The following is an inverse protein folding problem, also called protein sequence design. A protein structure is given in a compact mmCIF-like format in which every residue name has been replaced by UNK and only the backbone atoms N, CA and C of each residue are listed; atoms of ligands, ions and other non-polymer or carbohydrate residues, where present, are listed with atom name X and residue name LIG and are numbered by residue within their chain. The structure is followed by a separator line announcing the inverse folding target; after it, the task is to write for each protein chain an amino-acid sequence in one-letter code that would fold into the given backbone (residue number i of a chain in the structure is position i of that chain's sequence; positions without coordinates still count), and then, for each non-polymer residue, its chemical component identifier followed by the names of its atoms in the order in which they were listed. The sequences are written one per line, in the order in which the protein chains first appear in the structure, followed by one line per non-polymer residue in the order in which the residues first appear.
data_IF_097893457378
#
_entry.id   IF_097893457378
#
_cell.length_a   1.000
_cell.length_b   1.000
_cell.length_c   1.000
_cell.angle_alpha   90.00
_cell.angle_beta   90.00
_cell.angle_gamma   90.00
#
_symmetry.space_group_name_H-M   'P 1'
#
loop_
_entity.id
_entity.type
_entity.pdbx_description
1 polymer ?
#
# COMPACT_ATOMS: atom_id res chain seq x y z
N UNK A 1 2.14 -3.64 -27.06
CA UNK A 1 2.25 -3.79 -25.13
C UNK A 1 2.98 -3.19 -24.34
N UNK A 2 2.98 -2.70 -23.10
CA UNK A 2 3.27 -1.89 -22.42
C UNK A 2 4.34 -2.57 -21.34
N UNK A 3 5.52 -2.59 -21.34
CA UNK A 3 6.65 -3.58 -20.95
C UNK A 3 6.56 -3.13 -19.06
N UNK A 4 6.83 -3.82 -18.69
CA UNK A 4 7.87 -3.88 -16.59
C UNK A 4 8.36 -2.84 -16.66
N UNK A 5 7.11 -1.71 -16.17
CA UNK A 5 7.73 -0.37 -15.54
C UNK A 5 7.61 -0.23 -13.88
N UNK A 6 8.68 0.15 -13.10
CA UNK A 6 8.61 0.84 -11.70
C UNK A 6 7.58 2.02 -11.99
N UNK A 7 6.70 1.54 -10.75
CA UNK A 7 5.78 2.65 -9.85
C UNK A 7 6.65 3.09 -8.75
N UNK A 8 7.15 4.16 -8.25
CA UNK A 8 7.05 4.62 -7.33
C UNK A 8 5.73 5.59 -6.24
N UNK A 9 5.34 4.95 -4.99
CA UNK A 9 3.92 5.12 -4.40
C UNK A 9 4.80 6.48 -3.56
N UNK A 10 5.53 7.26 -3.79
CA UNK A 10 5.49 8.80 -3.46
C UNK A 10 4.70 9.65 -3.83
N UNK A 11 3.46 10.17 -3.13
CA UNK A 11 2.51 10.84 -3.58
C UNK A 11 3.18 12.59 -3.75
N UNK A 12 3.21 12.90 -4.49
CA UNK A 12 3.66 14.34 -4.60
C UNK A 12 2.46 15.41 -3.58
N UNK A 13 1.13 14.65 -3.76
CA UNK A 13 -0.23 15.37 -3.44
C UNK A 13 -0.37 15.14 -2.01
N UNK A 14 0.67 14.16 -1.06
CA UNK A 14 0.11 13.79 -0.16
C UNK A 14 -1.29 13.14 0.00
N UNK A 15 -1.82 12.60 -0.97
CA UNK A 15 -3.61 12.30 -1.25
C UNK A 15 -3.62 10.70 -0.87
N UNK A 16 -2.02 9.95 -0.78
CA UNK A 16 -1.95 8.55 -0.80
C UNK A 16 -2.45 7.84 0.70
N UNK A 17 -3.74 7.07 0.95
CA UNK A 17 -4.18 7.06 2.31
C UNK A 17 -4.33 5.46 2.30
N UNK A 18 -4.59 5.11 3.27
CA UNK A 18 -4.73 3.86 4.08
C UNK A 18 -5.53 4.11 5.22
N UNK A 19 -6.65 3.21 4.79
CA UNK A 19 -7.97 3.58 6.32
C UNK A 19 -7.76 2.43 7.27
N UNK A 20 -8.11 2.72 8.17
CA UNK A 20 -8.22 1.36 8.90
C UNK A 20 -10.07 2.06 9.85
N UNK A 21 -10.48 0.87 10.41
CA UNK A 21 -11.57 0.74 11.27
C UNK A 21 -11.24 -0.76 12.20
N UNK A 22 -11.52 -0.05 13.80
CA UNK A 22 -11.17 -1.03 14.76
C UNK A 22 -12.81 -0.92 14.96
N UNK A 23 -13.74 -1.90 14.91
CA UNK A 23 -15.18 -1.98 14.72
C UNK A 23 -15.55 -2.74 16.58
N UNK A 24 -14.88 -2.14 18.08
CA UNK A 24 -15.31 -3.03 19.24
C UNK A 24 -16.29 -2.31 19.58
N UNK A 25 -16.68 -3.38 20.92
CA UNK A 25 -17.93 -3.13 21.32
C UNK A 25 -18.63 -1.67 22.03
N UNK A 26 -17.51 -0.93 22.86
CA UNK A 26 -17.71 -0.10 23.52
C UNK A 26 -17.06 1.09 22.98
N UNK A 27 -15.52 1.22 22.14
CA UNK A 27 -15.33 2.51 21.60
C UNK A 27 -14.66 2.14 20.01
N UNK A 28 -15.71 2.43 18.60
CA UNK A 28 -15.17 1.88 17.71
C UNK A 28 -14.70 2.86 17.08
N UNK A 29 -13.53 2.95 16.77
CA UNK A 29 -12.67 3.74 15.87
C UNK A 29 -12.15 3.78 14.48
N UNK A 30 -12.33 5.23 14.16
CA UNK A 30 -11.36 5.20 12.66
C UNK A 30 -10.44 5.45 12.63
N UNK A 31 -9.39 5.73 11.35
CA UNK A 31 -8.39 6.37 11.61
C UNK A 31 -8.10 6.12 10.35
N UNK A 32 -6.54 6.31 9.76
CA UNK A 32 -5.94 6.72 8.44
C UNK A 32 -4.61 6.59 8.36
N UNK A 33 -3.73 6.74 7.73
CA UNK A 33 -2.17 7.21 7.49
C UNK A 33 -1.94 7.16 6.22
N UNK A 34 -1.11 8.54 5.98
CA UNK A 34 -0.91 9.00 4.71
C UNK A 34 0.43 9.09 4.87
N UNK A 35 1.66 8.95 4.93
CA UNK A 35 3.07 8.60 4.76
C UNK A 35 3.05 7.28 4.05
N UNK A 36 3.06 6.90 2.89
CA UNK A 36 2.76 6.12 1.90
C UNK A 36 4.14 6.29 0.81
N UNK A 37 4.67 4.98 0.77
CA UNK A 37 6.01 4.53 0.26
C UNK A 37 6.42 3.85 -0.44
N UNK A 38 7.10 3.76 -1.27
CA UNK A 38 8.16 2.23 -1.82
C UNK A 38 7.66 2.14 -3.35
N UNK A 39 7.89 1.07 -3.74
CA UNK A 39 8.10 0.88 -5.28
C UNK A 39 7.64 -0.44 -5.64
N UNK A 40 6.92 -0.66 -6.76
CA UNK A 40 6.03 -2.24 -7.30
C UNK A 40 6.62 -1.61 -9.32
N UNK A 41 7.32 -3.39 -9.38
CA UNK A 41 7.44 -3.34 -10.86
C UNK A 41 5.95 -3.75 -11.40
N UNK A 42 5.73 -3.45 -12.31
CA UNK A 42 4.13 -3.91 -13.05
C UNK A 42 4.67 -3.80 -14.18
N UNK A 43 4.02 -5.07 -14.97
CA UNK A 43 3.99 -5.07 -16.23
C UNK A 43 2.11 -5.03 -16.66
N UNK A 44 1.62 -4.73 -17.30
CA UNK A 44 0.04 -4.74 -17.72
C UNK A 44 0.12 -5.75 -18.56
N UNK A 45 0.97 -6.43 -19.72
CA UNK A 45 0.82 -7.76 -20.01
C UNK A 45 1.16 -9.04 -19.86
N UNK A 46 1.55 -8.83 -17.75
CA UNK A 46 1.98 -10.17 -17.56
C UNK A 46 1.94 -9.85 -15.95
N UNK A 47 0.52 -9.10 -15.22
CA UNK A 47 0.57 -8.76 -14.39
C UNK A 47 1.29 -9.69 -12.91
N UNK A 48 0.93 -11.25 -13.30
CA UNK A 48 1.09 -12.18 -12.68
C UNK A 48 3.14 -11.69 -12.00
N UNK A 49 3.61 -11.08 -12.94
CA UNK A 49 5.39 -10.99 -12.67
C UNK A 49 5.32 -9.81 -11.51
N UNK A 50 3.93 -9.08 -10.73
CA UNK A 50 4.70 -8.18 -10.38
C UNK A 50 5.24 -8.27 -9.82
N UNK A 51 6.16 -7.34 -8.72
CA UNK A 51 7.37 -7.25 -7.31
C UNK A 51 7.63 -6.19 -7.17
N UNK A 52 7.10 -6.00 -5.48
CA UNK A 52 7.80 -4.78 -5.12
C UNK A 52 7.32 -5.02 -3.20
N UNK A 53 7.39 -3.80 -2.40
CA UNK A 53 7.12 -3.59 -1.88
C UNK A 53 6.12 -2.21 -1.59
N UNK A 54 5.43 -1.79 -0.79
CA UNK A 54 4.22 -0.44 -0.06
C UNK A 54 4.93 -0.56 1.27
N UNK A 55 5.45 1.02 1.68
CA UNK A 55 5.54 0.86 3.14
C UNK A 55 4.64 2.74 3.73
N UNK A 56 4.04 2.40 4.64
CA UNK A 56 3.67 3.18 5.63
C UNK A 56 4.27 3.49 7.09
N UNK A 57 4.48 4.87 7.08
CA UNK A 57 5.32 5.46 8.23
C UNK A 57 4.08 5.30 9.48
N UNK A 58 4.72 4.97 10.33
CA UNK A 58 3.59 4.96 11.57
C UNK A 58 3.13 5.91 11.91
N UNK A 59 4.62 7.07 12.14
CA UNK A 59 4.09 8.64 12.63
C UNK A 59 3.60 9.70 11.88
N UNK A 60 2.52 8.11 10.65
CA UNK A 60 1.73 9.09 10.20
C UNK A 60 0.06 8.41 10.36
N UNK A 61 0.44 7.57 11.14
CA UNK A 61 -1.07 7.08 11.68
C UNK A 61 -2.13 8.18 12.43
N UNK A 62 -2.86 8.69 11.64
CA UNK A 62 -4.37 9.47 12.68
C UNK A 62 -5.46 8.74 13.55
N UNK A 63 -5.66 8.69 14.25
CA UNK A 63 -7.62 8.79 14.89
C UNK A 63 -8.48 9.23 15.11
N UNK A 64 -9.31 9.33 15.12
CA UNK A 64 -10.13 10.50 15.60
C UNK A 64 -10.21 11.24 16.85
N UNK A 65 -8.94 10.71 17.63
CA UNK A 65 -8.67 11.76 18.77
C UNK A 65 -7.50 11.35 18.83
N UNK A 66 -6.85 12.29 19.50
CA UNK A 66 -5.19 12.51 19.55
C UNK A 66 -4.55 11.72 20.44
N UNK A 67 -5.78 10.93 21.94
CA UNK A 67 -5.40 10.50 22.51
C UNK A 67 -4.62 8.42 21.88
N UNK A 68 -5.62 8.33 21.07
CA UNK A 68 -5.57 7.40 20.53
C UNK A 68 -4.61 7.08 19.35
N UNK A 69 -4.51 8.18 18.74
CA UNK A 69 -3.66 8.59 18.29
C UNK A 69 -1.84 8.33 18.84
N UNK A 70 -1.63 9.22 19.80
CA UNK A 70 -0.63 9.13 20.48
C UNK A 70 -0.11 7.67 21.11
N UNK A 71 -1.20 6.89 21.66
CA UNK A 71 -1.24 5.29 22.32
C UNK A 71 -1.06 4.72 20.43
N UNK A 72 -1.56 5.01 19.43
CA UNK A 72 -1.04 3.86 18.42
C UNK A 72 0.66 4.13 17.94
N UNK A 73 1.00 5.24 17.83
CA UNK A 73 2.44 5.71 17.36
C UNK A 73 3.41 5.36 18.94
N UNK A 74 2.90 5.44 19.47
CA UNK A 74 3.68 5.33 20.61
C UNK A 74 3.34 3.87 21.32
N UNK A 75 3.04 3.73 22.16
CA UNK A 75 3.25 2.02 23.11
C UNK A 75 2.39 1.18 22.23
N UNK A 76 1.61 1.17 21.65
CA UNK A 76 1.13 -0.07 20.61
C UNK A 76 1.56 -0.65 19.08
N UNK A 77 2.22 0.64 18.88
CA UNK A 77 2.92 0.22 17.85
C UNK A 77 4.56 0.38 17.63
N UNK A 78 4.80 0.45 19.36
CA UNK A 78 6.51 1.10 19.44
C UNK A 78 7.04 2.18 18.07
N UNK A 79 6.35 3.05 17.38
CA UNK A 79 6.94 3.60 16.39
C UNK A 79 8.11 4.19 16.24
N UNK A 80 8.91 4.53 17.94
CA UNK A 80 10.27 5.16 17.41
C UNK A 80 11.26 3.92 17.42
N UNK A 81 11.19 2.43 17.87
CA UNK A 81 11.36 0.97 17.63
C UNK A 81 11.22 0.58 15.92
N UNK A 82 10.12 0.60 15.88
CA UNK A 82 9.36 0.33 14.61
C UNK A 82 8.79 1.18 13.61
N UNK A 83 9.50 2.00 12.95
CA UNK A 83 9.18 3.23 12.31
C UNK A 83 8.26 2.71 11.33
N UNK A 84 8.71 2.00 10.37
CA UNK A 84 7.38 1.60 9.34
C UNK A 84 6.69 0.14 9.38
N UNK A 85 5.59 -0.08 8.71
CA UNK A 85 4.69 -1.12 8.40
C UNK A 85 4.86 -1.06 6.59
N UNK A 86 5.52 -2.66 6.50
CA UNK A 86 6.04 -3.09 5.38
C UNK A 86 5.04 -3.92 4.78
N UNK A 87 4.88 -3.35 3.60
CA UNK A 87 3.69 -5.10 2.95
C UNK A 87 4.54 -5.02 1.70
N UNK A 88 5.24 -6.69 1.98
CA UNK A 88 6.55 -6.87 0.25
C UNK A 88 5.61 -8.13 0.04
N UNK A 89 5.68 -7.64 -1.27
CA UNK A 89 4.75 -8.69 -2.43
C UNK A 89 6.00 -9.77 -2.59
N UNK A 90 5.28 -10.99 -2.57
CA UNK A 90 5.97 -12.29 -2.48
C UNK A 90 5.44 -12.91 -3.34
N UNK A 91 4.18 -13.46 -4.34
CA UNK A 91 3.23 -14.13 -5.58
C UNK A 91 2.61 -13.06 -5.98
N UNK A 92 1.68 -12.94 -6.70
CA UNK A 92 0.67 -12.46 -7.29
C UNK A 92 0.20 -14.46 -7.59
N UNK A 93 -1.01 -14.70 -6.73
CA UNK A 93 -1.72 -15.69 -7.01
C UNK A 93 -2.67 -16.34 -7.89
N UNK A 94 -3.70 -14.90 -8.08
CA UNK A 94 -4.45 -15.05 -8.83
C UNK A 94 -4.46 -13.66 -10.00
N UNK A 95 -5.03 -13.76 -11.02
CA UNK A 95 -5.36 -12.43 -11.64
C UNK A 95 -6.30 -12.66 -12.82
N UNK A 96 -7.55 -11.97 -12.57
CA UNK A 96 -7.93 -11.75 -14.17
C UNK A 96 -8.22 -10.45 -14.44
N UNK A 97 -7.86 -10.65 -15.41
CA UNK A 97 -8.25 -8.34 -15.98
C UNK A 97 -10.01 -8.29 -16.23
N UNK A 98 -10.64 -7.66 -15.88
CA UNK A 98 -12.05 -7.36 -15.47
C UNK A 98 -12.26 -6.38 -16.58
N UNK A 99 -11.53 -5.42 -17.16
CA UNK A 99 -11.44 -4.40 -18.29
C UNK A 99 -9.90 -4.06 -18.92
N UNK A 100 -10.06 -3.58 -19.67
CA UNK A 100 -9.01 -2.61 -19.95
C UNK A 100 -8.12 -1.72 -18.89
N UNK A 101 -7.22 -2.58 -18.86
CA UNK A 101 -6.08 -2.03 -17.92
C UNK A 101 -6.58 -1.91 -16.70
N UNK A 102 -7.56 -2.76 -16.10
CA UNK A 102 -8.02 -3.09 -15.12
C UNK A 102 -7.88 -4.15 -14.43
N UNK A 103 -7.02 -4.78 -13.37
CA UNK A 103 -6.88 -6.35 -13.19
C UNK A 103 -6.85 -6.51 -11.45
N UNK A 104 -7.90 -7.43 -10.80
CA UNK A 104 -8.42 -8.17 -9.85
C UNK A 104 -7.47 -9.16 -9.69
N UNK A 105 -7.06 -9.19 -8.06
CA UNK A 105 -6.51 -11.04 -8.21
C UNK A 105 -5.87 -10.84 -6.83
N UNK A 106 -5.52 -11.59 -6.33
CA UNK A 106 -4.87 -12.33 -4.73
C UNK A 106 -3.27 -12.17 -4.84
N UNK A 107 -3.16 -11.29 -3.95
CA UNK A 107 -1.73 -11.39 -3.85
C UNK A 107 -1.40 -12.32 -2.44
N UNK A 108 0.03 -12.76 -2.80
CA UNK A 108 0.74 -13.39 -1.03
C UNK A 108 1.98 -12.01 -0.55
N UNK A 109 1.69 -12.26 0.70
CA UNK A 109 2.68 -10.66 0.93
C UNK A 109 3.42 -11.45 2.21
N UNK A 110 4.79 -10.63 2.67
CA UNK A 110 4.71 -10.55 3.94
C UNK A 110 4.71 -9.07 4.40
N UNK A 111 3.54 -9.24 5.41
CA UNK A 111 3.17 -7.82 6.42
C UNK A 111 4.26 -7.95 7.42
N UNK A 112 5.09 -7.17 7.45
CA UNK A 112 5.78 -6.55 9.03
C UNK A 112 5.19 -4.96 9.26
N UNK A 113 4.59 -5.59 11.04
CA UNK A 113 4.38 -4.68 11.78
C UNK A 113 4.69 -4.90 12.93
N UNK A 114 5.05 -3.33 14.19
CA UNK A 114 5.10 -3.99 15.15
C UNK A 114 6.69 -5.15 15.66
N UNK A 115 7.71 -4.65 14.20
CA UNK A 115 8.91 -6.09 14.02
C UNK A 115 7.90 -7.11 13.65
N UNK A 116 6.55 -7.83 13.85
CA UNK A 116 6.78 -8.97 13.67
C UNK A 116 6.42 -9.06 12.07
N UNK A 117 6.67 -10.45 11.27
CA UNK A 117 6.15 -10.11 10.22
C UNK A 117 5.55 -11.70 10.13
N UNK A 118 4.05 -11.24 8.93
CA UNK A 118 3.69 -12.45 8.71
C UNK A 118 3.07 -12.97 7.34
N UNK A 119 3.01 -14.00 6.92
CA UNK A 119 2.57 -14.10 4.97
C UNK A 119 0.46 -13.63 5.64
N UNK A 120 0.66 -12.85 4.52
CA UNK A 120 -0.81 -12.87 4.62
C UNK A 120 -1.20 -12.77 3.02
N UNK A 121 -2.68 -13.19 2.65
CA UNK A 121 -3.17 -12.95 1.22
C UNK A 121 -4.27 -12.29 1.21
N UNK A 122 -4.15 -11.09 -0.03
CA UNK A 122 -5.01 -10.16 0.40
C UNK A 122 -5.32 -10.63 -1.42
N UNK A 123 -6.46 -9.32 -1.14
CA UNK A 123 -7.65 -9.43 -2.86
C UNK A 123 -6.75 -7.89 -3.23
N UNK A 124 -6.28 -7.41 -4.56
CA UNK A 124 -5.85 -6.51 -4.95
C UNK A 124 -6.92 -6.20 -6.51
N UNK A 125 -6.89 -5.18 -6.29
CA UNK A 125 -7.53 -4.41 -7.82
C UNK A 125 -6.17 -3.33 -8.16
N UNK A 126 -5.53 -3.24 -9.06
CA UNK A 126 -4.63 -2.75 -9.98
C UNK A 126 -4.96 -2.03 -10.88
N UNK A 127 -5.42 -0.93 -11.68
CA UNK A 127 -5.57 0.12 -12.32
C UNK A 127 -4.48 0.58 -12.99
N UNK A 128 -4.36 0.77 -14.40
CA UNK A 128 -3.13 0.87 -15.01
C UNK A 128 -3.56 2.18 -15.79
N UNK A 129 -2.84 2.87 -15.76
CA UNK A 129 -3.13 4.67 -16.85
C UNK A 129 -2.22 5.02 -17.38
N UNK A 130 -2.33 4.51 -18.80
CA UNK A 130 -0.82 5.23 -19.37
C UNK A 130 -1.16 7.12 -19.71
N UNK A 131 -0.06 7.05 -19.78
CA UNK A 131 0.09 8.84 -19.66
C UNK A 131 -0.39 10.00 -18.90
N UNK A 132 -1.32 9.46 -17.62
CA UNK A 132 -2.52 9.55 -16.63
C UNK A 132 -1.49 10.80 -15.67
N UNK A 133 -0.17 10.79 -15.44
CA UNK A 133 0.70 11.17 -14.56
C UNK A 133 0.92 12.79 -15.11
N UNK A 134 0.62 13.08 -15.94
CA UNK A 134 0.49 14.69 -16.05
C UNK A 134 -0.75 15.14 -15.58
N UNK A 135 -1.77 14.57 -15.83
CA UNK A 135 -3.05 15.08 -15.16
C UNK A 135 -3.00 15.15 -13.63
N UNK A 136 -1.95 14.14 -12.68
CA UNK A 136 -1.69 14.32 -11.44
C UNK A 136 -1.23 15.28 -11.32
N UNK A 137 0.42 15.86 -11.97
CA UNK A 137 1.25 16.66 -11.84
C UNK A 137 0.85 17.95 -12.37
N UNK A 138 0.04 18.37 -12.74
CA UNK A 138 -0.31 19.48 -13.23
C UNK A 138 0.47 19.64 -14.43
N UNK A 139 0.43 19.26 -15.36
CA UNK A 139 1.54 18.72 -16.31
C UNK A 139 2.62 19.26 -16.39
N UNK A 140 3.11 19.07 -15.13
CA UNK A 140 4.79 19.30 -14.56
C UNK A 140 5.75 17.93 -15.09
N UNK A 141 5.24 16.89 -14.96
CA UNK A 141 5.74 15.31 -15.35
C UNK A 141 4.75 14.83 -16.39
N UNK A 142 5.38 13.98 -16.93
CA UNK A 142 5.04 12.60 -17.77
C UNK A 142 4.97 11.59 -17.35
N UNK A 143 4.23 10.66 -17.71
CA UNK A 143 4.44 9.38 -17.25
C UNK A 143 2.94 8.27 -16.97
N UNK A 144 2.97 7.47 -16.11
CA UNK A 144 1.79 6.59 -16.19
C UNK A 144 1.53 6.67 -14.18
N UNK A 145 0.16 6.18 -14.44
CA UNK A 145 -0.05 6.58 -13.11
C UNK A 145 -0.64 3.98 -12.76
N UNK A 146 -0.16 4.04 -11.94
CA UNK A 146 -0.59 2.60 -11.00
C UNK A 146 -1.55 3.21 -10.04
N UNK A 147 -2.76 2.63 -9.77
CA UNK A 147 -3.60 2.40 -8.71
C UNK A 147 -3.74 1.53 -8.11
N UNK A 148 -3.72 1.41 -7.12
CA UNK A 148 -3.77 -0.15 -6.26
C UNK A 148 -4.68 0.56 -5.03
N UNK A 149 -5.95 -0.85 -5.31
CA UNK A 149 -7.07 -0.72 -4.18
C UNK A 149 -6.96 -2.32 -3.69
N UNK A 150 -7.01 -2.16 -2.07
CA UNK A 150 -7.15 -3.61 -1.30
C UNK A 150 -8.08 -2.93 -0.15
N UNK A 151 -8.93 -4.17 0.56
CA UNK A 151 -9.27 -4.55 1.55
C UNK A 151 -9.34 -5.53 2.08
N UNK A 152 -8.52 -5.57 3.66
CA UNK A 152 -8.04 -6.85 4.01
C UNK A 152 -8.34 -6.98 5.45
N UNK A 153 -8.32 -7.76 6.52
CA UNK A 153 -8.29 -7.59 7.91
C UNK A 153 -7.18 -7.96 8.68
N UNK A 154 -6.41 -7.38 9.47
CA UNK A 154 -5.48 -7.92 10.29
C UNK A 154 -5.58 -8.06 11.52
N UNK A 155 -4.97 -8.87 12.29
CA UNK A 155 -5.20 -9.27 13.86
C UNK A 155 -4.51 -8.50 14.86
N UNK A 156 -4.79 -7.66 15.68
CA UNK A 156 -3.68 -7.32 16.71
C UNK A 156 -2.89 -8.11 17.10
N UNK A 157 -3.28 -9.00 17.64
CA UNK A 157 -2.44 -10.14 18.21
C UNK A 157 -1.22 -10.70 17.37
N UNK A 158 -1.59 -10.89 15.81
CA UNK A 158 -0.64 -12.14 14.81
C UNK A 158 0.42 -10.53 15.07
N UNK A 159 0.67 -9.24 15.46
CA UNK A 159 1.76 -8.49 14.98
C UNK A 159 1.97 -7.89 16.21
N UNK A 160 1.76 -8.64 17.91
CA UNK A 160 1.82 -8.38 18.80
C UNK A 160 1.57 -6.77 19.16
N UNK A 161 0.76 -6.21 19.07
CA UNK A 161 0.33 -4.90 19.29
C UNK A 161 -0.71 -4.62 20.06
N UNK A 162 -0.16 -4.05 21.26
CA UNK A 162 -1.20 -3.78 22.31
C UNK A 162 -1.51 -5.13 22.88
N UNK A 163 -0.52 -6.18 23.00
CA UNK A 163 -1.09 -7.33 23.66
C UNK A 163 -2.01 -7.14 25.10
N UNK A 164 -2.98 -7.27 25.71
CA UNK A 164 -3.54 -7.75 26.85
C UNK A 164 -5.15 -6.83 26.77
N UNK A 165 -4.75 -5.92 26.07
CA UNK A 165 -5.61 -4.78 26.17
C UNK A 165 -7.04 -5.52 25.99
N UNK A 166 -7.98 -5.18 26.79
CA UNK A 166 -9.58 -5.90 26.55
C UNK A 166 -10.24 -5.77 25.20
N UNK A 167 -10.75 -6.47 23.99
CA UNK A 167 -10.74 -6.51 23.13
C UNK A 167 -12.75 -5.89 23.17
N UNK A 168 -13.40 -5.58 23.73
CA UNK A 168 -14.27 -4.65 24.13
C UNK A 168 -14.16 -3.07 24.11
N UNK A 169 -12.86 -2.93 24.04
CA UNK A 169 -12.15 -1.21 24.09
C UNK A 169 -11.66 -1.45 22.71
N UNK A 170 -10.65 -2.32 21.97
CA UNK A 170 -9.89 -2.31 21.22
C UNK A 170 -10.10 -3.36 20.24
N UNK A 171 -11.07 -3.50 19.40
CA UNK A 171 -11.15 -5.12 18.96
C UNK A 171 -9.81 -5.74 17.91
N UNK A 172 -9.52 -6.57 18.49
CA UNK A 172 -8.86 -7.80 17.77
C UNK A 172 -8.53 -7.30 16.08
N UNK A 173 -9.49 -7.13 15.82
CA UNK A 173 -9.84 -7.22 14.12
C UNK A 173 -9.33 -5.70 13.92
N UNK A 174 -8.63 -4.96 12.86
CA UNK A 174 -8.50 -3.85 12.49
C UNK A 174 -9.02 -3.89 10.89
N UNK A 175 -10.08 -3.66 9.82
CA UNK A 175 -9.66 -3.59 8.88
C UNK A 175 -8.83 -2.41 8.11
N UNK A 176 -8.46 -2.75 7.10
CA UNK A 176 -7.56 -2.21 6.32
C UNK A 176 -8.00 -2.00 4.48
N UNK A 177 -8.33 -0.72 4.69
CA UNK A 177 -8.36 0.06 3.23
C UNK A 177 -7.13 0.50 2.75
N UNK A 178 -6.74 0.45 1.60
CA UNK A 178 -5.55 1.13 0.78
C UNK A 178 -6.25 1.72 -0.14
N UNK A 179 -5.80 2.48 -0.45
CA UNK A 179 -6.18 3.22 -2.01
C UNK A 179 -4.94 4.27 -2.37
N UNK A 180 -4.10 3.98 -3.10
CA UNK A 180 -2.70 4.08 -3.39
C UNK A 180 -2.12 4.23 -4.80
N UNK A 181 -1.45 5.17 -5.08
CA UNK A 181 -1.33 5.75 -6.40
C UNK A 181 0.73 5.60 -6.32
N UNK A 182 0.78 4.74 -7.60
CA UNK A 182 2.10 4.97 -7.99
C UNK A 182 2.10 5.56 -9.42
N UNK A 183 3.29 6.42 -9.81
CA UNK A 183 3.71 6.89 -10.63
C UNK A 183 5.13 6.22 -10.99
N UNK A 184 5.03 6.64 -12.75
CA UNK A 184 6.04 5.61 -13.48
C UNK A 184 6.67 6.97 -14.17
N UNK A 185 7.47 7.78 -13.64
CA UNK A 185 7.69 9.21 -14.39
C UNK A 185 8.71 8.69 -16.02
N UNK A 186 8.11 9.73 -16.74
CA UNK A 186 9.16 9.89 -17.93
C UNK A 186 10.14 10.65 -17.67
N UNK A 187 11.54 9.65 -17.24
CA UNK A 187 12.53 10.75 -16.87
C UNK A 187 13.85 9.84 -18.36
N UNK A 188 15.04 11.28 -18.10
CA UNK A 188 16.03 10.44 -19.06
C UNK A 188 16.43 8.90 -19.19
N UNK A 189 16.70 8.38 -17.78
CA UNK A 189 17.31 7.45 -17.01
C UNK A 189 15.90 6.06 -17.20
N UNK A 190 14.60 6.58 -17.27
CA UNK A 190 13.47 5.61 -17.54
C UNK A 190 13.66 5.26 -19.34
N UNK A 191 13.19 6.33 -20.26
CA UNK A 191 13.82 6.23 -21.13
C UNK A 191 15.17 5.69 -21.96
N UNK A 192 15.92 5.99 -21.44
CA UNK A 192 17.09 5.05 -21.65
C UNK A 192 17.18 3.33 -21.40
N UNK A 193 16.17 3.08 -20.40
CA UNK A 193 16.66 1.67 -20.08
C UNK A 193 15.49 0.92 -21.06
N UNK A 194 14.25 2.05 -20.94
CA UNK A 194 13.19 1.37 -22.62
C UNK A 194 13.60 1.32 -24.14
N UNK A 195 14.60 2.52 -24.14
CA UNK A 195 15.56 2.52 -25.17
C UNK A 195 16.35 1.10 -25.58
N UNK A 196 16.82 0.45 -24.35
CA UNK A 196 17.46 -0.72 -24.24
C UNK A 196 16.88 -1.71 -24.34
N UNK A 197 15.52 -1.88 -23.82
CA UNK A 197 15.00 -3.41 -23.79
C UNK A 197 13.77 -3.30 -24.87
N UNK A 198 13.90 -2.21 -25.96
CA UNK A 198 13.29 -2.22 -27.32
C UNK A 198 14.16 -2.95 -28.41
N UNK A 199 15.46 -3.44 -27.70
CA UNK A 199 16.25 -3.77 -29.20
C UNK A 199 16.88 -4.92 -28.65
N UNK A 200 16.11 -5.69 -27.67
CA UNK A 200 16.65 -7.40 -27.66
C UNK A 200 15.09 -7.78 -27.35
#
# INVERSE_FOLDING_TARGET
PAAAREFTFSDPKGINAVTLMIDSLLEPITGYANDVSGSLIFDPSRPETASGKILVAVASIQFSNDGYTDTARGYALEGKRFPQIIFALQKVLEVKQVSPNVFRGRVQAQVTCHGVTRTMIAPVTATYVPGAASQRTNDQQKGDVLVLRTQFTLKRDEFDIAKGVDTKLVANEIEVRASVVGLCLETPAVKAAEAVRAKN
#
